data_IF_279753867978
#
_entry.id   IF_279753867978
#
_cell.length_a   1.000
_cell.length_b   1.000
_cell.length_c   1.000
_cell.angle_alpha   90.00
_cell.angle_beta   90.00
_cell.angle_gamma   90.00
#
_symmetry.space_group_name_H-M   'P 1'
#
loop_
_entity.id
_entity.type
_entity.pdbx_description
1 polymer ?
#
# COMPACT_ATOMS: atom_id res chain seq x y z
N UNK A 1 25.50 -2.09 -5.66
CA UNK A 1 24.39 -1.91 -4.66
C UNK A 1 22.99 -2.61 -5.30
N UNK A 2 22.49 -3.25 -4.54
CA UNK A 2 21.56 -4.55 -5.45
C UNK A 2 20.25 -3.59 -4.49
N UNK A 3 18.70 -4.06 -5.36
CA UNK A 3 17.51 -3.57 -4.61
C UNK A 3 17.22 -4.45 -3.49
N UNK A 4 17.05 -4.46 -2.42
CA UNK A 4 17.19 -5.29 -1.08
C UNK A 4 15.39 -6.04 -1.18
N UNK A 5 14.83 -5.16 -1.61
CA UNK A 5 13.20 -5.73 -1.70
C UNK A 5 12.80 -5.98 -3.08
N UNK A 6 12.15 -7.19 -3.26
CA UNK A 6 11.41 -7.16 -4.92
C UNK A 6 9.89 -6.39 -4.48
N UNK A 7 9.63 -6.32 -6.09
CA UNK A 7 8.36 -5.91 -6.29
C UNK A 7 7.81 -6.36 -7.44
N UNK A 8 6.51 -6.88 -7.19
CA UNK A 8 5.65 -7.69 -8.38
C UNK A 8 4.72 -7.04 -8.38
N UNK A 9 3.53 -7.11 -9.51
CA UNK A 9 2.32 -6.90 -9.33
C UNK A 9 1.35 -8.36 -9.56
N UNK A 10 0.64 -8.41 -8.45
CA UNK A 10 -0.34 -8.99 -7.77
C UNK A 10 -2.13 -8.70 -8.38
N UNK A 11 -2.33 -10.38 -8.48
CA UNK A 11 -3.98 -10.20 -9.18
C UNK A 11 -4.97 -9.32 -8.28
N UNK A 12 -4.63 -9.13 -7.24
CA UNK A 12 -4.81 -8.21 -6.45
C UNK A 12 -4.41 -7.11 -5.23
N UNK A 13 -4.64 -6.01 -5.36
CA UNK A 13 -3.88 -4.63 -4.86
C UNK A 13 -2.79 -4.40 -6.38
N UNK A 14 -2.43 -3.33 -6.03
CA UNK A 14 -1.38 -2.32 -7.00
C UNK A 14 0.20 -3.02 -6.90
N UNK A 15 0.94 -3.32 -5.90
CA UNK A 15 1.53 -3.95 -5.72
C UNK A 15 2.29 -4.76 -4.93
N UNK A 16 3.16 -6.02 -4.62
CA UNK A 16 3.49 -6.86 -4.03
C UNK A 16 4.54 -6.72 -3.07
N UNK A 17 5.49 -6.63 -2.24
CA UNK A 17 6.34 -6.34 -1.61
C UNK A 17 7.10 -7.46 -1.01
N UNK A 18 8.12 -8.28 -1.42
CA UNK A 18 8.86 -9.38 -1.48
C UNK A 18 7.44 -10.54 -1.18
N UNK A 19 6.80 -10.82 -2.01
CA UNK A 19 5.47 -11.45 -1.62
C UNK A 19 4.80 -11.50 -0.90
N UNK A 20 5.30 -11.04 0.05
CA UNK A 20 4.19 -10.56 1.22
C UNK A 20 3.56 -9.77 1.56
N UNK A 21 3.83 -8.64 1.57
CA UNK A 21 3.17 -7.61 1.85
C UNK A 21 2.34 -6.57 0.36
N UNK A 22 1.11 -6.76 0.39
CA UNK A 22 0.59 -6.13 -0.38
C UNK A 22 -0.56 -4.67 0.02
N UNK A 23 0.00 -3.98 -1.60
CA UNK A 23 -0.20 -2.40 -1.51
C UNK A 23 -1.23 -2.55 -2.08
N UNK A 24 -2.46 -1.28 -2.04
CA UNK A 24 -3.20 -0.74 -2.66
C UNK A 24 -2.86 1.22 -2.29
N UNK A 25 -2.81 1.63 -3.54
CA UNK A 25 -2.97 3.12 -3.97
C UNK A 25 -4.43 3.40 -4.25
N UNK A 26 -4.68 4.55 -3.51
CA UNK A 26 -5.91 6.09 -3.57
C UNK A 26 -5.74 7.23 -3.21
N UNK A 27 -7.00 7.55 -3.63
CA UNK A 27 -7.11 8.72 -3.13
C UNK A 27 -8.19 8.65 -1.51
N UNK A 28 -8.33 9.60 -0.68
CA UNK A 28 -9.04 10.10 0.56
C UNK A 28 -10.42 8.97 0.39
N UNK A 29 -10.89 8.75 -0.53
CA UNK A 29 -12.39 8.10 -0.38
C UNK A 29 -12.19 6.45 -0.69
N UNK A 30 -11.22 6.04 -1.36
CA UNK A 30 -10.76 4.45 -1.39
C UNK A 30 -11.04 3.51 -0.29
N UNK A 31 -11.14 2.72 -0.28
CA UNK A 31 -11.62 1.53 0.99
C UNK A 31 -11.02 0.11 0.45
N UNK A 32 -11.10 -0.51 1.64
CA UNK A 32 -10.39 -1.65 1.77
C UNK A 32 -10.64 -2.61 0.87
N UNK A 33 -11.98 -2.56 0.21
CA UNK A 33 -12.29 -3.75 -0.32
C UNK A 33 -11.90 -4.61 -1.05
N UNK A 34 -10.85 -3.91 -1.66
CA UNK A 34 -9.95 -4.93 -3.42
C UNK A 34 -9.04 -5.93 -2.26
N UNK A 35 -8.62 -5.30 -1.13
CA UNK A 35 -7.23 -6.17 -0.05
C UNK A 35 -8.29 -6.84 1.20
N UNK A 36 -9.01 -6.64 0.97
CA UNK A 36 -9.97 -6.74 2.61
C UNK A 36 -9.32 -8.50 2.85
N UNK A 37 -9.28 -9.09 2.42
CA UNK A 37 -9.26 -10.98 2.43
C UNK A 37 -7.72 -11.20 2.54
N UNK A 38 -6.74 -10.30 2.20
CA UNK A 38 -5.58 -10.54 1.86
C UNK A 38 -4.65 -10.32 2.89
N UNK A 39 -4.13 -10.85 3.99
CA UNK A 39 -2.81 -11.17 5.04
C UNK A 39 -1.70 -10.04 4.09
N UNK A 40 -1.78 -8.95 5.88
CA UNK A 40 -0.40 -8.51 5.49
C UNK A 40 -0.67 -7.34 4.19
N UNK A 41 -2.23 -6.85 4.24
CA UNK A 41 -2.49 -5.38 2.99
C UNK A 41 -2.16 -4.36 3.72
N UNK A 42 -2.10 -3.22 3.24
CA UNK A 42 -2.27 -2.05 3.29
C UNK A 42 -2.75 -1.21 1.70
N UNK A 43 -3.20 0.01 2.96
CA UNK A 43 -3.82 0.78 1.69
C UNK A 43 -2.96 2.13 1.77
N UNK A 44 -2.12 2.83 1.05
CA UNK A 44 -2.03 3.76 0.79
C UNK A 44 -2.62 5.18 0.33
N UNK A 45 -2.73 6.10 1.48
CA UNK A 45 -3.91 6.63 1.16
C UNK A 45 -3.09 8.18 0.85
N UNK A 46 -3.90 8.85 0.12
CA UNK A 46 -3.40 10.45 -0.38
C UNK A 46 -3.62 11.49 0.46
N UNK A 47 -3.97 12.10 1.26
CA UNK A 47 -4.48 12.88 1.88
C UNK A 47 -4.65 12.92 3.47
N UNK A 48 -3.74 12.07 3.91
CA UNK A 48 -4.27 11.05 4.94
C UNK A 48 -2.96 11.66 5.66
N UNK A 49 -3.10 12.54 6.85
CA UNK A 49 -2.26 13.18 7.85
C UNK A 49 -1.90 12.29 9.16
N UNK A 50 -2.90 11.18 9.13
CA UNK A 50 -2.20 10.11 10.32
C UNK A 50 -3.07 8.64 9.61
N UNK A 51 -2.06 8.12 9.85
CA UNK A 51 -2.02 6.19 8.96
C UNK A 51 -2.54 5.75 10.18
N UNK A 52 -3.53 4.68 10.32
CA UNK A 52 -4.39 3.81 10.62
C UNK A 52 -4.31 2.42 10.56
N UNK A 53 -4.28 1.57 11.66
CA UNK A 53 -4.26 0.26 11.66
C UNK A 53 -3.36 -0.50 9.98
N UNK A 54 -3.79 -0.59 9.19
CA UNK A 54 -3.29 -1.23 7.89
C UNK A 54 -3.40 0.45 6.87
N UNK A 55 -3.85 1.49 7.23
CA UNK A 55 -4.33 2.74 6.04
C UNK A 55 -2.81 3.75 6.90
N UNK A 56 -2.00 3.53 5.31
CA UNK A 56 -0.69 4.41 5.77
C UNK A 56 -0.99 5.89 4.85
N UNK A 57 -0.49 6.68 4.97
CA UNK A 57 -0.56 7.96 4.84
C UNK A 57 0.61 7.87 3.30
N UNK A 58 0.45 8.37 1.76
CA UNK A 58 1.27 7.60 0.71
C UNK A 58 2.72 8.85 1.05
N UNK A 59 2.07 9.98 1.32
CA UNK A 59 3.80 10.61 1.45
C UNK A 59 4.61 9.87 2.55
N UNK A 60 3.99 8.93 3.46
CA UNK A 60 5.26 8.08 4.06
C UNK A 60 6.38 7.55 3.39
N UNK A 61 5.94 6.95 1.71
CA UNK A 61 6.69 6.07 0.77
C UNK A 61 7.58 7.09 0.25
N UNK A 62 7.31 8.51 0.53
CA UNK A 62 8.47 9.45 -0.27
C UNK A 62 8.13 10.15 -1.50
N UNK A 63 7.01 9.82 -1.55
CA UNK A 63 6.06 10.39 -2.08
C UNK A 63 5.57 11.69 -1.48
N UNK A 64 5.89 13.13 -1.85
CA UNK A 64 5.86 14.02 -1.07
C UNK A 64 5.46 14.78 -2.85
N UNK A 65 4.62 16.03 -2.63
CA UNK A 65 4.19 16.44 -3.73
C UNK A 65 5.19 17.42 -4.12
#
# INVERSE_FOLDING_TARGET
VGFEHTLHYPAKGDFIVDDTYTFEIGGSSKTFEQIKDIPNSYLAIDGLEIGSTNKIPLWMFGFLY
#
